data_IF_661795713104
#
_entry.id   IF_661795713104
#
_cell.length_a   1.000
_cell.length_b   1.000
_cell.length_c   1.000
_cell.angle_alpha   90.00
_cell.angle_beta   90.00
_cell.angle_gamma   90.00
#
_symmetry.space_group_name_H-M   'P 1'
#
loop_
_entity.id
_entity.type
_entity.pdbx_description
1 polymer ?
#
# COMPACT_ATOMS: atom_id res chain seq x y z
N UNK A 1 -18.15 -8.67 21.16
CA UNK A 1 -18.95 -8.78 20.08
C UNK A 1 -18.39 -8.05 18.73
N UNK A 2 -19.03 -8.17 17.56
CA UNK A 2 -18.80 -7.49 16.32
C UNK A 2 -19.33 -5.53 16.61
N UNK A 3 -20.41 -5.81 16.84
CA UNK A 3 -21.06 -4.60 17.01
C UNK A 3 -20.29 -3.44 18.22
N UNK A 4 -20.02 -4.54 19.02
CA UNK A 4 -19.32 -3.33 20.38
C UNK A 4 -18.18 -2.93 20.09
N UNK A 5 -17.49 -3.96 19.02
CA UNK A 5 -15.78 -3.52 18.13
C UNK A 5 -16.14 -2.03 17.65
N UNK A 6 -17.23 -2.02 16.65
CA UNK A 6 -17.16 -1.19 16.08
C UNK A 6 -17.47 0.35 16.84
N UNK A 7 -18.45 -0.28 17.71
CA UNK A 7 -19.29 0.81 18.60
C UNK A 7 -17.97 1.91 19.17
N UNK A 8 -16.69 0.22 19.72
CA UNK A 8 -15.42 1.45 20.12
C UNK A 8 -14.57 2.22 19.51
N UNK A 9 -14.69 1.53 18.18
CA UNK A 9 -13.50 2.22 17.31
C UNK A 9 -13.96 3.72 16.80
N UNK A 10 -15.70 3.51 16.54
CA UNK A 10 -16.16 4.61 16.31
C UNK A 10 -16.01 6.12 17.21
N UNK A 11 -16.23 5.16 18.56
CA UNK A 11 -16.61 6.85 19.46
C UNK A 11 -15.42 6.52 20.03
N UNK A 12 -14.35 6.04 20.37
CA UNK A 12 -12.52 6.21 21.50
C UNK A 12 -11.95 6.68 20.15
N UNK A 13 -11.80 5.73 19.38
CA UNK A 13 -10.99 6.31 18.08
C UNK A 13 -9.09 6.26 18.25
N UNK A 14 -9.05 4.49 19.20
CA UNK A 14 -7.77 4.94 19.82
C UNK A 14 -6.53 4.89 18.75
N UNK A 15 -5.95 6.20 18.96
CA UNK A 15 -4.57 6.67 17.71
C UNK A 15 -3.38 5.59 17.60
N UNK A 16 -3.68 4.87 18.32
CA UNK A 16 -1.89 3.74 18.38
C UNK A 16 -2.25 2.65 17.23
N UNK A 17 -3.75 2.22 17.23
CA UNK A 17 -3.63 1.65 15.57
C UNK A 17 -4.33 1.77 14.85
N UNK A 18 -4.45 3.29 14.39
CA UNK A 18 -4.76 3.86 13.00
C UNK A 18 -3.63 4.37 12.09
N UNK A 19 -2.12 3.98 12.65
CA UNK A 19 -1.09 4.21 11.59
C UNK A 19 -1.07 2.46 11.04
N UNK A 20 -0.93 2.26 9.94
CA UNK A 20 0.16 1.16 9.55
C UNK A 20 1.57 1.37 10.02
N UNK A 21 2.43 -0.28 10.86
CA UNK A 21 3.81 0.01 10.92
C UNK A 21 4.23 0.00 9.06
N UNK A 22 5.78 0.63 9.75
CA UNK A 22 6.58 0.44 8.51
C UNK A 22 6.58 -0.62 8.32
N UNK A 23 7.17 -1.11 6.84
CA UNK A 23 7.95 -2.71 6.69
C UNK A 23 9.20 -3.21 7.50
N UNK A 24 10.02 -2.24 7.94
CA UNK A 24 10.94 -2.63 8.82
C UNK A 24 10.72 -2.29 9.98
N UNK A 25 9.49 -1.93 10.54
CA UNK A 25 9.20 -2.47 12.17
C UNK A 25 8.70 -4.18 11.57
N UNK A 26 7.90 -4.32 11.20
CA UNK A 26 7.34 -6.08 11.02
C UNK A 26 9.04 -7.03 10.81
N UNK A 27 9.04 -7.62 12.12
CA UNK A 27 10.28 -8.65 12.87
C UNK A 27 9.50 -9.94 12.09
N UNK A 28 8.24 -10.14 11.73
CA UNK A 28 7.76 -11.32 11.28
C UNK A 28 8.18 -11.86 10.45
N UNK A 29 8.54 -13.31 9.64
CA UNK A 29 8.69 -13.59 8.80
C UNK A 29 7.94 -12.94 7.46
N UNK A 30 7.95 -12.66 6.49
CA UNK A 30 7.44 -12.50 4.93
C UNK A 30 6.09 -13.25 4.62
N UNK A 31 4.73 -13.39 4.80
CA UNK A 31 3.91 -14.15 4.06
C UNK A 31 2.92 -13.39 3.52
N UNK A 32 2.89 -13.66 1.85
CA UNK A 32 1.91 -14.05 1.31
C UNK A 32 0.68 -14.16 1.04
N UNK A 33 0.24 -12.89 1.01
CA UNK A 33 -1.78 -13.34 0.87
C UNK A 33 -2.52 -12.99 2.59
N UNK A 34 -1.53 -12.11 3.13
CA UNK A 34 -2.03 -11.86 4.37
C UNK A 34 -2.36 -9.93 4.44
N UNK A 35 -2.55 -9.66 3.00
CA UNK A 35 -2.60 -8.17 2.89
C UNK A 35 -1.77 -7.16 3.50
N UNK A 36 -0.85 -7.81 3.85
CA UNK A 36 0.32 -6.58 4.02
C UNK A 36 1.04 -6.70 3.22
N UNK A 37 1.79 -5.37 2.67
CA UNK A 37 3.28 -5.62 1.91
C UNK A 37 4.15 -6.19 3.19
N UNK A 38 5.20 -6.95 3.14
CA UNK A 38 6.22 -6.81 3.80
C UNK A 38 7.53 -6.82 3.08
N UNK A 39 8.73 -7.14 3.40
CA UNK A 39 10.17 -6.77 3.09
C UNK A 39 10.24 -8.22 1.85
N UNK A 40 10.22 -7.87 0.72
CA UNK A 40 10.56 -8.86 -0.44
C UNK A 40 8.86 -8.78 -1.58
N UNK A 41 8.13 -8.18 -0.97
CA UNK A 41 7.01 -7.75 -1.57
C UNK A 41 6.89 -6.98 -2.80
N UNK A 42 6.09 -6.88 -3.78
CA UNK A 42 5.42 -5.39 -4.26
C UNK A 42 4.19 -5.52 -3.95
N UNK A 43 3.28 -6.22 -3.43
CA UNK A 43 1.75 -6.07 -3.77
C UNK A 43 1.53 -7.23 -2.75
N UNK A 44 0.76 -6.72 -1.86
CA UNK A 44 -0.32 -8.18 -1.32
C UNK A 44 -1.61 -7.28 -0.85
N UNK A 45 -2.45 -8.55 -1.68
CA UNK A 45 -3.82 -8.30 -1.93
C UNK A 45 -4.49 -8.89 -1.42
N UNK A 46 -4.16 -10.45 -0.49
CA UNK A 46 -4.83 -11.60 0.32
C UNK A 46 -4.67 -12.72 -0.71
N UNK A 47 -5.37 -14.13 -0.71
CA UNK A 47 -5.64 -15.47 -1.43
C UNK A 47 -5.77 -14.99 -2.72
N UNK A 48 -5.30 -15.71 -3.84
CA UNK A 48 -5.77 -15.58 -5.03
C UNK A 48 -7.49 -16.01 -5.29
N UNK A 49 -8.22 -16.33 -4.24
CA UNK A 49 -9.14 -16.09 -4.67
C UNK A 49 -10.09 -15.27 -4.26
N UNK A 50 -9.64 -14.19 -3.38
CA UNK A 50 -10.07 -12.99 -2.37
C UNK A 50 -9.39 -12.05 -3.14
N UNK A 51 -8.40 -11.76 -3.96
CA UNK A 51 -7.71 -10.87 -4.39
C UNK A 51 -8.49 -10.41 -5.21
N UNK A 52 -8.75 -9.06 -5.39
CA UNK A 52 -9.62 -8.26 -6.39
C UNK A 52 -8.87 -7.35 -7.03
N UNK A 53 -7.70 -6.86 -6.52
CA UNK A 53 -6.43 -5.84 -7.39
C UNK A 53 -5.94 -6.56 -8.45
N UNK A 54 -6.72 -5.98 -9.56
CA UNK A 54 -6.07 -6.09 -11.18
C UNK A 54 -4.21 -6.03 -11.22
N UNK A 55 -3.72 -5.12 -10.62
CA UNK A 55 -2.33 -5.01 -10.24
C UNK A 55 -1.28 -5.64 -10.20
N UNK A 56 -2.20 -6.63 -8.50
CA UNK A 56 -1.06 -7.57 -8.45
C UNK A 56 -1.33 -8.97 -8.54
N UNK A 57 -0.13 -10.26 -8.79
CA UNK A 57 -0.16 -11.64 -8.78
C UNK A 57 -0.41 -12.21 -7.47
N UNK A 58 -1.48 -12.43 -6.93
CA UNK A 58 -1.56 -13.00 -5.28
C UNK A 58 -1.20 -14.21 -5.14
N UNK A 59 -0.25 -14.78 -6.30
CA UNK A 59 0.34 -15.76 -5.69
C UNK A 59 1.91 -15.76 -5.43
N UNK A 60 1.73 -14.92 -6.11
CA UNK A 60 3.67 -14.42 -5.68
C UNK A 60 3.99 -12.79 -4.88
N UNK A 61 2.54 -12.46 -4.70
CA UNK A 61 3.38 -11.08 -4.26
C UNK A 61 4.07 -10.08 -5.11
N UNK A 62 3.69 -10.36 -6.31
CA UNK A 62 4.44 -9.65 -7.29
C UNK A 62 3.77 -8.52 -8.04
N UNK A 63 4.21 -7.56 -8.52
CA UNK A 63 2.98 -6.36 -9.34
C UNK A 63 3.07 -7.50 -11.13
N UNK A 64 1.64 -7.24 -11.57
CA UNK A 64 1.72 -8.19 -13.17
C UNK A 64 2.53 -6.65 -14.07
N UNK A 65 2.86 -7.65 -15.08
CA UNK A 65 3.53 -6.80 -16.42
C UNK A 65 2.82 -5.53 -16.81
N UNK A 66 3.73 -4.67 -16.59
CA UNK A 66 3.38 -3.06 -16.93
C UNK A 66 2.24 -2.65 -15.79
N UNK A 67 2.19 -2.50 -14.46
CA UNK A 67 1.96 -2.56 -13.39
C UNK A 67 3.22 -1.34 -12.48
N UNK A 68 3.03 -0.17 -12.03
CA UNK A 68 4.14 0.41 -10.88
C UNK A 68 3.63 0.84 -9.72
N UNK A 69 2.43 0.16 -9.28
CA UNK A 69 1.95 0.06 -8.10
C UNK A 69 0.54 -0.63 -8.13
N UNK A 70 0.43 -1.34 -6.84
CA UNK A 70 -0.78 -1.71 -6.76
C UNK A 70 -1.59 -1.47 -5.24
N UNK A 71 -1.21 -0.29 -4.50
CA UNK A 71 -1.76 0.03 -3.40
C UNK A 71 -1.07 1.35 -3.33
N UNK A 72 -2.07 1.94 -1.98
CA UNK A 72 -1.52 3.63 -1.55
C UNK A 72 -2.80 4.92 -2.69
N UNK A 73 -2.67 5.78 -2.02
CA UNK A 73 -3.94 6.98 -2.67
C UNK A 73 -3.09 7.40 -3.99
N UNK A 74 -1.99 7.69 -4.13
CA UNK A 74 -1.13 7.81 -5.10
C UNK A 74 -1.29 6.86 -6.30
N UNK A 75 -1.93 5.42 -6.10
CA UNK A 75 -1.89 4.34 -7.45
C UNK A 75 -3.11 4.22 -7.97
N UNK A 76 -3.56 4.74 -9.65
CA UNK A 76 -4.12 4.93 -10.38
C UNK A 76 -4.39 3.79 -11.43
N UNK A 77 -5.04 2.78 -12.00
CA UNK A 77 -4.81 1.80 -12.83
C UNK A 77 -3.77 1.26 -12.93
N UNK A 78 -3.15 0.79 -11.54
CA UNK A 78 -1.64 0.31 -11.69
C UNK A 78 -0.63 1.49 -11.88
N UNK A 79 -0.73 2.48 -12.28
CA UNK A 79 0.13 3.76 -12.27
C UNK A 79 0.51 4.58 -11.40
N UNK A 80 1.69 4.91 -10.99
CA UNK A 80 1.82 6.48 -9.89
C UNK A 80 1.30 7.45 -10.48
N UNK A 81 -0.34 7.84 -10.03
CA UNK A 81 -0.87 9.31 -10.49
C UNK A 81 0.23 10.51 -9.76
N UNK A 82 0.46 11.19 -11.08
CA UNK A 82 1.26 12.67 -10.78
C UNK A 82 0.67 13.47 -10.44
N UNK A 83 -1.26 13.31 -9.92
CA UNK A 83 -1.83 14.52 -9.54
C UNK A 83 -1.19 14.90 -8.25
N UNK A 84 -1.12 13.33 -7.34
CA UNK A 84 -0.62 13.83 -5.58
C UNK A 84 0.89 14.63 -5.78
N UNK A 85 1.54 14.64 -6.93
CA UNK A 85 2.72 15.23 -6.50
C UNK A 85 2.69 17.09 -7.04
N UNK A 86 1.20 17.48 -7.35
CA UNK A 86 1.12 18.72 -7.39
C UNK A 86 0.34 19.38 -6.71
N UNK A 87 -0.84 17.92 -6.12
CA UNK A 87 -1.29 18.69 -4.76
C UNK A 87 -1.11 18.72 -3.35
N UNK A 88 -0.07 18.04 -2.73
CA UNK A 88 0.57 18.03 -2.04
C UNK A 88 2.27 18.79 -1.84
N UNK A 89 2.17 19.62 -1.40
CA UNK A 89 3.42 20.71 -1.42
C UNK A 89 4.87 19.78 -0.49
N UNK A 90 5.41 18.91 -1.23
CA UNK A 90 6.26 18.09 -0.84
C UNK A 90 6.94 18.10 -2.06
N UNK A 91 8.42 19.00 -2.20
CA UNK A 91 9.20 19.40 -3.36
C UNK A 91 9.02 18.93 -4.43
N UNK A 92 9.04 20.43 -5.00
CA UNK A 92 9.56 21.00 -6.35
C UNK A 92 11.11 20.52 -6.67
N UNK A 93 11.43 20.50 -5.92
CA UNK A 93 13.16 20.51 -5.79
C UNK A 93 13.69 18.70 -6.03
N UNK A 94 12.65 17.90 -5.97
CA UNK A 94 13.04 16.24 -6.18
C UNK A 94 12.81 16.35 -7.45
N UNK A 95 11.84 16.74 -8.37
CA UNK A 95 10.79 16.75 -9.42
C UNK A 95 12.49 17.01 -10.72
N UNK A 96 13.45 17.43 -10.14
CA UNK A 96 15.07 17.80 -10.90
C UNK A 96 15.94 16.99 -10.56
N UNK A 97 15.83 16.32 -9.94
CA UNK A 97 17.07 15.03 -9.39
C UNK A 97 16.19 13.56 -10.28
N UNK A 98 14.74 13.54 -10.12
CA UNK A 98 14.41 12.20 -11.74
C UNK A 98 14.31 12.30 -13.07
N UNK A 99 14.39 13.95 -13.29
CA UNK A 99 14.54 14.47 -14.86
C UNK A 99 16.20 14.31 -15.25
N UNK A 100 17.06 14.43 -14.07
CA UNK A 100 18.58 14.35 -14.67
C UNK A 100 18.96 12.74 -14.46
N UNK A 101 18.24 12.03 -14.47
CA UNK A 101 18.67 10.66 -14.51
C UNK A 101 18.36 9.96 -15.39
N UNK A 102 18.04 10.34 -16.61
CA UNK A 102 17.51 9.70 -17.79
C UNK A 102 18.62 10.31 -18.39
#
# INVERSE_FOLDING_TARGET
>A
SFQFYQNYIMNETPQCIINRPSNEDVISPPVCGNEFVEEGEECDCGLPKECKNECCEAATCKLKPGAKCAHGECCEKCQVSLVYFFNTRRDFTLLLISLMKM
#
